data_IF_508311944022
#
_entry.id   IF_508311944022
#
_cell.length_a   1.000
_cell.length_b   1.000
_cell.length_c   1.000
_cell.angle_alpha   90.00
_cell.angle_beta   90.00
_cell.angle_gamma   90.00
#
_symmetry.space_group_name_H-M   'P 1'
#
loop_
_entity.id
_entity.type
_entity.pdbx_description
1 polymer ?
#
# COMPACT_ATOMS: atom_id res chain seq x y z
N UNK A 1 5.42 -14.67 -8.31
CA UNK A 1 5.86 -13.29 -9.02
C UNK A 1 5.08 -12.55 -9.54
N UNK A 2 4.94 -11.61 -9.45
CA UNK A 2 4.33 -10.67 -9.96
C UNK A 2 4.27 -10.06 -11.27
N UNK A 3 3.56 -10.63 -11.89
CA UNK A 3 3.96 -10.25 -13.62
C UNK A 3 3.02 -8.92 -14.09
N UNK A 4 3.45 -7.86 -14.70
CA UNK A 4 2.50 -6.99 -14.67
C UNK A 4 2.31 -7.05 -16.59
N UNK A 5 1.27 -6.82 -16.95
CA UNK A 5 1.40 -6.83 -18.79
C UNK A 5 2.09 -5.84 -19.22
N UNK A 6 2.75 -6.45 -20.56
CA UNK A 6 3.82 -5.30 -20.73
C UNK A 6 4.04 -4.42 -21.22
N UNK A 7 2.73 -3.90 -21.53
CA UNK A 7 2.17 -2.47 -22.14
C UNK A 7 1.58 -1.44 -20.99
N UNK A 8 1.89 -1.67 -19.75
CA UNK A 8 1.77 -0.83 -18.95
C UNK A 8 3.33 -0.38 -17.70
N UNK A 9 3.67 0.82 -18.66
CA UNK A 9 4.73 1.32 -17.88
C UNK A 9 4.61 2.01 -15.85
N UNK A 10 5.61 1.27 -15.53
CA UNK A 10 6.04 1.78 -14.21
C UNK A 10 6.99 2.62 -13.93
N UNK A 11 6.34 3.93 -13.14
CA UNK A 11 7.51 4.64 -13.20
C UNK A 11 8.43 3.96 -11.72
N UNK A 12 9.83 4.63 -11.84
CA UNK A 12 10.59 4.08 -10.68
C UNK A 12 10.12 3.96 -9.26
N UNK A 13 9.74 5.39 -8.65
CA UNK A 13 8.84 5.67 -7.50
C UNK A 13 7.63 5.45 -8.11
N UNK A 14 6.98 4.39 -8.47
CA UNK A 14 5.44 3.43 -8.52
C UNK A 14 5.67 2.87 -7.11
N UNK A 15 4.44 2.53 -6.24
CA UNK A 15 4.71 2.37 -5.27
C UNK A 15 3.55 0.98 -5.05
N UNK A 16 4.46 -0.29 -4.65
CA UNK A 16 3.21 -1.50 -4.03
C UNK A 16 3.02 -1.81 -3.26
N UNK A 17 1.59 -1.61 -2.76
CA UNK A 17 0.69 -1.89 -1.45
C UNK A 17 -0.25 -2.95 -1.70
N UNK A 18 0.22 -3.73 -0.41
CA UNK A 18 -1.21 -4.66 -0.25
C UNK A 18 -2.60 -4.23 0.17
N UNK A 19 -3.42 -4.76 -0.24
CA UNK A 19 -4.94 -3.71 0.01
C UNK A 19 -5.86 -5.07 0.10
N UNK A 20 -7.00 -5.02 1.05
CA UNK A 20 -7.71 -5.71 1.08
C UNK A 20 -9.13 -5.13 0.39
N UNK A 21 -10.05 -6.36 -0.14
CA UNK A 21 -11.14 -5.47 -0.71
C UNK A 21 -12.62 -5.52 0.35
N UNK A 22 -12.19 -4.46 0.81
CA UNK A 22 -13.43 -4.33 1.98
C UNK A 22 -12.67 -4.53 3.09
N UNK A 23 -13.37 -4.80 4.09
CA UNK A 23 -13.03 -5.28 5.43
C UNK A 23 -12.32 -6.84 5.77
N UNK A 24 -13.21 -7.46 4.97
CA UNK A 24 -13.14 -9.17 5.09
C UNK A 24 -12.66 -10.13 3.39
N UNK A 25 -12.89 -9.07 2.46
CA UNK A 25 -12.59 -9.81 0.74
C UNK A 25 -10.67 -10.10 0.83
N UNK A 26 -10.44 -10.69 -0.21
CA UNK A 26 -9.35 -11.28 -0.50
C UNK A 26 -8.43 -9.60 -0.63
N UNK A 27 -6.98 -10.45 -0.27
CA UNK A 27 -5.91 -9.46 -0.63
C UNK A 27 -5.49 -9.26 -2.11
N UNK A 28 -5.19 -8.26 -2.39
CA UNK A 28 -4.52 -7.47 -3.60
C UNK A 28 -3.58 -7.08 -4.16
N UNK A 29 -2.46 -6.74 -4.93
CA UNK A 29 -1.56 -5.91 -4.55
C UNK A 29 -1.96 -4.67 -5.67
N UNK A 30 -1.99 -3.31 -5.12
CA UNK A 30 -2.22 -2.17 -5.55
C UNK A 30 -0.63 -1.49 -6.19
N UNK A 31 -1.07 -1.18 -7.61
CA UNK A 31 0.54 -0.02 -7.68
C UNK A 31 -0.32 1.37 -7.88
N UNK A 32 0.34 2.04 -7.50
CA UNK A 32 0.59 3.61 -7.89
C UNK A 32 1.39 4.06 -8.75
N UNK A 33 0.55 4.16 -9.64
CA UNK A 33 2.06 5.17 -10.57
C UNK A 33 2.45 6.54 -9.95
N UNK A 34 3.82 6.36 -10.06
CA UNK A 34 4.77 8.10 -9.56
C UNK A 34 4.66 8.96 -10.36
N UNK A 35 5.94 9.91 -9.96
CA UNK A 35 6.31 11.09 -10.83
C UNK A 35 6.94 10.94 -11.91
N UNK A 36 7.86 9.77 -11.66
CA UNK A 36 9.50 10.01 -11.97
C UNK A 36 9.34 9.54 -13.72
N UNK A 37 10.15 10.47 -14.89
CA UNK A 37 10.18 10.09 -15.73
C UNK A 37 11.10 9.05 -16.08
N UNK A 38 11.63 8.13 -14.94
CA UNK A 38 12.05 7.03 -15.22
C UNK A 38 11.54 5.59 -15.44
N UNK A 39 11.55 5.39 -16.22
CA UNK A 39 10.51 3.69 -15.80
C UNK A 39 11.47 2.28 -15.62
N UNK A 40 10.42 1.67 -14.64
CA UNK A 40 11.25 0.68 -14.48
C UNK A 40 11.08 -0.80 -15.77
N UNK A 41 12.48 -1.49 -15.68
CA UNK A 41 12.73 -2.01 -16.95
C UNK A 41 12.04 -3.38 -16.98
N UNK A 42 11.45 -4.24 -17.59
CA UNK A 42 10.97 -5.24 -17.70
C UNK A 42 11.52 -6.52 -16.79
N UNK A 43 11.05 -7.39 -16.11
CA UNK A 43 11.51 -7.69 -14.84
C UNK A 43 12.28 -7.08 -13.71
N UNK A 44 11.94 -5.79 -14.21
CA UNK A 44 12.95 -5.09 -12.89
C UNK A 44 12.26 -5.17 -11.59
N UNK A 45 12.28 -4.32 -10.26
CA UNK A 45 11.56 -4.35 -8.89
C UNK A 45 11.24 -3.02 -8.93
N UNK A 46 10.06 -3.31 -8.10
CA UNK A 46 9.51 -2.46 -7.40
C UNK A 46 10.11 -1.94 -5.92
N UNK A 47 10.24 -0.61 -5.90
CA UNK A 47 11.46 -0.46 -4.45
C UNK A 47 10.34 -0.13 -3.54
N UNK A 48 9.56 0.90 -3.87
CA UNK A 48 8.44 1.73 -2.73
C UNK A 48 7.41 0.14 -2.72
N UNK A 49 7.15 0.11 -1.01
CA UNK A 49 6.40 -0.73 -0.90
C UNK A 49 5.64 -0.30 0.02
N UNK A 50 4.59 -0.67 0.19
CA UNK A 50 3.29 -0.51 1.75
C UNK A 50 2.84 -1.72 2.05
N UNK A 51 2.83 -2.12 3.62
CA UNK A 51 2.23 -3.00 4.40
C UNK A 51 1.01 -2.88 4.13
N UNK A 52 -0.26 -4.16 4.58
CA UNK A 52 -1.21 -4.22 4.86
C UNK A 52 -1.71 -2.94 5.69
N UNK A 53 -2.97 -2.72 5.74
CA UNK A 53 -3.15 -1.97 7.46
C UNK A 53 -3.50 -2.82 8.21
N UNK A 54 -3.10 -2.64 9.36
CA UNK A 54 -3.42 -3.50 10.57
C UNK A 54 -4.63 -2.71 11.30
N UNK A 55 -5.94 -3.28 11.02
CA UNK A 55 -7.06 -3.00 11.38
C UNK A 55 -7.21 -2.93 13.01
N UNK A 56 -6.87 -4.19 13.75
CA UNK A 56 -6.94 -4.74 15.26
C UNK A 56 -6.10 -3.08 15.98
N UNK A 57 -5.19 -2.88 15.39
CA UNK A 57 -4.31 -1.60 16.14
C UNK A 57 -4.98 -0.46 15.56
N UNK A 58 -5.48 0.03 14.68
CA UNK A 58 -6.88 1.18 14.34
C UNK A 58 -7.57 1.46 14.72
N UNK A 59 -8.40 -0.04 15.46
CA UNK A 59 -9.27 -0.13 16.30
C UNK A 59 -9.33 0.02 17.77
N UNK A 60 -8.05 -0.30 18.21
CA UNK A 60 -6.97 0.11 19.52
C UNK A 60 -7.38 1.26 19.54
N UNK A 61 -6.68 2.19 18.46
CA UNK A 61 -6.03 3.46 18.51
C UNK A 61 -7.01 4.43 18.70
N UNK A 62 -8.03 3.93 17.81
CA UNK A 62 -9.41 4.89 18.12
C UNK A 62 -10.22 4.62 19.51
N UNK A 63 -10.08 3.73 19.81
CA UNK A 63 -10.73 3.04 20.91
C UNK A 63 -10.12 3.99 22.53
N UNK A 64 -8.84 3.94 22.30
CA UNK A 64 -7.94 3.92 23.55
C UNK A 64 -7.19 5.67 23.11
N UNK A 65 -7.30 6.10 21.74
CA UNK A 65 -7.59 7.07 21.63
C UNK A 65 -7.81 8.61 22.21
N UNK A 66 -9.46 8.22 21.75
CA UNK A 66 -10.41 8.90 22.59
C UNK A 66 -10.40 9.21 24.16
N UNK A 67 -9.65 8.03 24.84
CA UNK A 67 -9.14 8.28 26.17
C UNK A 67 -8.17 8.71 27.17
N UNK A 68 -7.11 9.27 25.94
CA UNK A 68 -6.35 10.08 26.41
C UNK A 68 -6.46 11.76 26.28
N UNK A 69 -7.29 12.07 26.01
CA UNK A 69 -8.24 13.04 25.48
C UNK A 69 -8.62 13.61 27.21
N UNK A 70 -8.72 13.11 28.39
CA UNK A 70 -9.20 13.65 29.62
C UNK A 70 -7.87 13.81 30.89
N UNK A 71 -6.85 14.09 30.81
CA UNK A 71 -6.44 14.68 31.73
C UNK A 71 -5.18 15.68 32.23
N UNK A 72 -6.26 16.70 32.90
CA UNK A 72 -5.75 18.28 33.37
C UNK A 72 -6.29 19.39 31.94
#
# INVERSE_FOLDING_TARGET
MLRSDESIELSRDSIASIRTKGVLGDKYVSLSQGGSEKIIPAGGRIRETEPPVDIEKLIGDFIFGNVKKKKK
#
